data_IF_753801667732
#
_entry.id   IF_753801667732
#
_cell.length_a   1.000
_cell.length_b   1.000
_cell.length_c   1.000
_cell.angle_alpha   90.00
_cell.angle_beta   90.00
_cell.angle_gamma   90.00
#
_symmetry.space_group_name_H-M   'P 1'
#
loop_
_entity.id
_entity.type
_entity.pdbx_description
1 polymer ?
#
# COMPACT_ATOMS: atom_id res chain seq x y z
N UNK A 1 18.30 -26.33 30.22
CA UNK A 1 18.31 -26.00 28.57
C UNK A 1 16.72 -26.33 28.53
N UNK A 2 16.26 -27.03 28.78
CA UNK A 2 14.75 -27.44 27.84
C UNK A 2 13.69 -26.70 28.71
N UNK A 3 13.88 -26.01 29.94
CA UNK A 3 13.24 -24.69 30.28
C UNK A 3 13.27 -23.33 29.53
N UNK A 4 14.53 -22.59 28.69
CA UNK A 4 14.61 -22.04 28.44
C UNK A 4 14.24 -21.85 27.16
N UNK A 5 14.38 -22.92 26.38
CA UNK A 5 13.39 -22.86 25.44
C UNK A 5 11.96 -22.85 25.05
N UNK A 6 11.35 -23.08 26.32
CA UNK A 6 10.01 -22.77 26.20
C UNK A 6 9.24 -20.89 26.17
N UNK A 7 10.37 -20.50 26.67
CA UNK A 7 10.28 -18.94 27.34
C UNK A 7 10.34 -18.05 25.82
N UNK A 8 11.26 -18.89 24.40
CA UNK A 8 11.46 -18.16 23.63
C UNK A 8 10.15 -18.25 22.39
N UNK A 9 9.53 -19.96 22.52
CA UNK A 9 8.79 -19.89 21.44
C UNK A 9 7.44 -19.36 22.42
N UNK A 10 7.48 -18.91 23.78
CA UNK A 10 5.66 -18.12 24.16
C UNK A 10 6.13 -16.81 23.99
N UNK A 11 7.61 -16.08 23.34
CA UNK A 11 7.90 -14.97 22.87
C UNK A 11 7.63 -14.76 21.92
N UNK A 12 7.81 -15.70 20.96
CA UNK A 12 6.97 -15.84 19.07
C UNK A 12 5.80 -15.84 19.05
N UNK A 13 4.87 -16.08 19.53
CA UNK A 13 4.06 -16.02 19.59
C UNK A 13 3.06 -15.18 20.03
N UNK A 14 4.05 -13.85 20.70
CA UNK A 14 3.41 -12.19 20.89
C UNK A 14 3.89 -11.55 19.80
N UNK A 15 4.24 -11.95 18.61
CA UNK A 15 4.25 -11.13 17.79
C UNK A 15 3.18 -11.49 16.44
N UNK A 16 2.15 -12.51 16.58
CA UNK A 16 0.83 -12.12 15.42
C UNK A 16 0.17 -10.75 15.68
N UNK A 17 0.15 -9.75 14.93
CA UNK A 17 0.01 -8.51 14.56
C UNK A 17 -1.39 -8.78 14.20
N UNK A 18 -2.03 -8.65 15.14
CA UNK A 18 -3.64 -9.22 15.39
C UNK A 18 -3.98 -8.10 13.97
N UNK A 19 -4.36 -8.52 13.18
CA UNK A 19 -5.50 -7.64 12.20
C UNK A 19 -6.50 -6.97 12.88
N UNK A 20 -6.41 -5.49 12.91
CA UNK A 20 -7.91 -4.62 12.82
C UNK A 20 -9.02 -5.01 11.94
N UNK A 21 -9.84 -5.51 12.68
CA UNK A 21 -11.19 -5.82 12.37
C UNK A 21 -12.49 -4.53 12.40
N UNK A 22 -12.24 -3.70 12.99
CA UNK A 22 -12.72 -2.37 12.90
C UNK A 22 -12.25 -1.47 12.82
N UNK A 23 -12.72 -0.01 12.51
CA UNK A 23 -11.60 1.04 12.65
C UNK A 23 -11.47 1.61 14.11
N UNK A 24 -10.21 1.89 14.29
CA UNK A 24 -9.70 3.11 15.31
C UNK A 24 -9.05 4.34 14.98
N UNK A 25 -10.16 4.88 15.25
CA UNK A 25 -9.71 6.56 15.10
C UNK A 25 -9.25 7.45 15.78
N UNK A 26 -8.54 7.33 17.15
CA UNK A 26 -7.79 7.71 17.88
C UNK A 26 -6.46 8.80 17.60
N UNK A 27 -6.12 8.41 16.18
CA UNK A 27 -5.59 9.30 15.38
C UNK A 27 -5.69 9.59 13.52
N UNK A 28 -4.72 9.88 13.73
CA UNK A 28 -4.85 9.92 11.78
C UNK A 28 -3.93 8.37 11.28
N UNK A 29 -3.02 7.75 12.27
CA UNK A 29 -2.13 7.06 12.20
C UNK A 29 -2.79 5.69 12.04
N UNK A 30 -3.61 5.53 13.36
CA UNK A 30 -4.41 4.38 13.42
C UNK A 30 -5.73 4.20 12.40
N UNK A 31 -6.27 5.78 12.29
CA UNK A 31 -6.95 5.53 11.31
C UNK A 31 -6.66 4.69 9.89
N UNK A 32 -6.00 5.94 9.41
CA UNK A 32 -5.23 4.56 8.33
C UNK A 32 -4.59 3.19 8.40
N UNK A 33 -4.02 2.92 9.30
CA UNK A 33 -3.59 1.72 9.73
C UNK A 33 -4.38 0.34 10.43
N UNK A 34 -5.62 0.88 10.62
CA UNK A 34 -7.04 0.22 10.71
C UNK A 34 -7.55 -0.08 9.39
N UNK A 35 -8.60 1.34 8.27
CA UNK A 35 -8.85 0.74 7.16
C UNK A 35 -8.11 -0.22 6.43
N UNK A 36 -6.53 0.18 6.51
CA UNK A 36 -5.52 -0.68 6.14
C UNK A 36 -5.76 -1.89 5.87
N UNK A 37 -6.05 -2.54 7.67
CA UNK A 37 -5.67 -4.34 7.78
C UNK A 37 -7.43 -4.08 7.06
N UNK A 38 -8.44 -3.92 7.67
CA UNK A 38 -9.50 -4.17 7.34
C UNK A 38 -9.97 -4.32 5.79
N UNK A 39 -9.55 -3.26 4.98
CA UNK A 39 -8.93 -3.49 3.50
C UNK A 39 -8.56 -4.60 3.25
N UNK A 40 -7.52 -4.97 3.71
CA UNK A 40 -6.55 -5.98 2.87
C UNK A 40 -7.23 -7.76 3.58
N UNK A 41 -7.86 -7.22 4.02
CA UNK A 41 -8.84 -8.54 4.64
C UNK A 41 -10.02 -9.02 3.81
N UNK A 42 -10.58 -7.97 3.01
CA UNK A 42 -11.32 -8.22 2.08
C UNK A 42 -10.76 -8.53 0.60
N UNK A 43 -11.67 -9.32 -0.34
CA UNK A 43 -11.51 -9.78 -1.89
C UNK A 43 -11.19 -8.28 -2.21
N UNK A 44 -10.49 -8.54 -3.43
CA UNK A 44 -10.84 -7.36 -4.53
C UNK A 44 -11.28 -6.46 -4.76
N UNK A 45 -12.81 -7.11 -5.42
CA UNK A 45 -14.49 -6.34 -5.31
C UNK A 45 -14.60 -5.56 -3.89
N UNK A 46 -14.66 -6.06 -2.90
CA UNK A 46 -14.81 -5.74 -1.74
C UNK A 46 -13.87 -4.86 -0.87
N UNK A 47 -12.76 -5.19 -1.37
CA UNK A 47 -11.91 -3.56 -1.18
C UNK A 47 -12.22 -2.48 -1.82
N UNK A 48 -12.92 -2.99 -3.14
CA UNK A 48 -12.70 -1.08 -3.98
C UNK A 48 -14.58 -0.99 -3.64
N UNK A 49 -15.05 -1.44 -3.54
CA UNK A 49 -16.51 -1.06 -2.79
C UNK A 49 -16.11 -0.19 -1.53
N UNK A 50 -15.26 -0.81 -0.80
CA UNK A 50 -15.27 -0.26 0.45
C UNK A 50 -14.57 1.29 0.53
N UNK A 51 -13.39 1.09 -0.50
CA UNK A 51 -12.74 2.46 -0.90
C UNK A 51 -13.50 3.51 -1.07
N UNK A 52 -14.94 3.13 -2.29
CA UNK A 52 -15.83 3.89 -2.58
C UNK A 52 -16.69 4.38 -1.38
N UNK A 53 -17.16 3.27 -0.37
CA UNK A 53 -17.72 3.41 0.44
C UNK A 53 -17.63 5.10 1.94
N UNK A 54 -16.04 4.77 2.16
CA UNK A 54 -14.86 5.88 2.56
C UNK A 54 -15.12 7.07 1.97
N UNK A 55 -15.17 7.58 0.51
CA UNK A 55 -15.06 8.39 -0.57
C UNK A 55 -16.12 9.27 -0.30
N UNK A 56 -17.84 8.22 -0.12
CA UNK A 56 -18.60 8.80 0.10
C UNK A 56 -19.15 9.64 1.58
N UNK A 57 -18.61 8.71 1.78
CA UNK A 57 -18.62 9.51 3.45
C UNK A 57 -17.54 10.47 3.61
N UNK A 58 -16.52 10.70 3.32
CA UNK A 58 -15.38 11.74 3.31
C UNK A 58 -16.42 13.00 2.82
N UNK A 59 -16.99 12.49 1.21
CA UNK A 59 -17.48 13.69 0.66
C UNK A 59 -18.54 14.48 1.13
N UNK A 60 -19.59 13.40 1.38
CA UNK A 60 -20.88 13.92 1.51
C UNK A 60 -21.68 13.52 2.73
N UNK A 61 -20.80 12.57 4.04
CA UNK A 61 -21.40 12.16 5.01
C UNK A 61 -21.21 13.46 6.60
N UNK A 62 -20.05 14.06 5.70
CA UNK A 62 -19.24 15.19 6.86
C UNK A 62 -19.73 16.63 6.68
N UNK A 63 -20.20 17.44 7.16
CA UNK A 63 -19.74 18.77 7.04
C UNK A 63 -18.79 19.58 7.77
N UNK A 64 -17.46 19.60 6.73
CA UNK A 64 -16.22 19.98 7.28
C UNK A 64 -16.01 20.45 5.75
N UNK A 65 -15.20 21.66 6.07
CA UNK A 65 -14.91 22.19 4.87
C UNK A 65 -12.70 21.94 4.73
N UNK A 66 -12.42 21.11 3.26
CA UNK A 66 -11.04 20.54 3.53
C UNK A 66 -10.80 19.08 3.77
N UNK A 67 -9.95 18.90 2.79
CA UNK A 67 -9.22 17.16 3.01
C UNK A 67 -8.65 16.72 4.48
N UNK A 68 -8.32 17.40 5.50
CA UNK A 68 -8.00 17.18 6.95
C UNK A 68 -8.92 17.19 7.95
N UNK A 69 -10.03 18.22 7.92
CA UNK A 69 -10.77 18.67 8.64
C UNK A 69 -11.93 17.45 7.99
N UNK A 70 -12.18 17.31 6.60
CA UNK A 70 -13.35 16.08 6.16
C UNK A 70 -12.64 14.92 6.94
N UNK A 71 -11.44 14.47 6.93
CA UNK A 71 -10.90 13.03 7.14
C UNK A 71 -11.09 12.88 8.66
N UNK A 72 -10.71 13.87 9.29
CA UNK A 72 -10.69 13.97 10.55
C UNK A 72 -12.52 13.81 11.47
N UNK A 73 -13.39 14.55 10.75
CA UNK A 73 -14.93 14.12 10.53
C UNK A 73 -15.18 12.61 10.22
N UNK A 74 -14.45 11.89 9.54
CA UNK A 74 -14.76 10.55 8.90
C UNK A 74 -14.43 9.72 9.68
N UNK A 75 -13.11 9.77 10.25
CA UNK A 75 -12.71 9.12 11.23
C UNK A 75 -13.73 9.49 12.63
N UNK A 76 -14.03 10.61 13.35
CA UNK A 76 -14.91 10.64 14.42
C UNK A 76 -16.43 9.70 14.23
N UNK A 77 -16.91 9.90 12.87
CA UNK A 77 -18.30 9.31 12.26
C UNK A 77 -18.18 7.70 12.54
N UNK A 78 -17.01 6.95 11.89
CA UNK A 78 -17.04 5.82 11.42
C UNK A 78 -16.25 4.64 12.86
N UNK A 79 -15.73 5.86 13.47
CA UNK A 79 -14.59 4.87 15.05
C UNK A 79 -15.84 3.69 15.69
N UNK A 80 -14.81 3.07 15.67
CA UNK A 80 -15.41 1.31 16.31
C UNK A 80 -16.05 0.39 15.72
N UNK A 81 -16.43 1.05 14.01
CA UNK A 81 -17.41 0.51 13.31
C UNK A 81 -16.77 -0.50 12.25
N UNK A 82 -17.59 -1.65 12.00
CA UNK A 82 -16.81 -2.93 10.97
C UNK A 82 -16.95 -2.31 9.52
N UNK A 83 -16.47 -3.18 8.28
CA UNK A 83 -16.92 -3.09 6.96
C UNK A 83 -18.40 -3.01 6.75
N UNK A 84 -19.33 -4.16 7.28
CA UNK A 84 -20.66 -3.87 6.95
C UNK A 84 -21.50 -2.99 7.54
N UNK A 85 -21.07 -2.16 8.58
CA UNK A 85 -21.77 -1.02 9.34
C UNK A 85 -21.88 0.20 8.54
N UNK A 86 -20.16 0.72 8.02
CA UNK A 86 -19.77 1.42 7.33
C UNK A 86 -20.30 1.45 5.55
N UNK A 87 -20.35 0.12 4.86
CA UNK A 87 -20.87 -0.06 3.65
C UNK A 87 -22.28 0.46 3.81
N UNK A 88 -23.27 -0.10 4.78
CA UNK A 88 -24.58 0.36 5.49
C UNK A 88 -24.39 2.03 5.51
N UNK A 89 -23.50 2.45 6.01
CA UNK A 89 -23.75 4.03 6.40
C UNK A 89 -23.57 4.66 5.07
N UNK A 90 -22.86 4.42 4.07
CA UNK A 90 -22.45 4.95 2.60
C UNK A 90 -23.74 4.54 1.93
N UNK A 91 -24.39 3.61 2.04
CA UNK A 91 -25.96 2.84 1.28
C UNK A 91 -26.75 4.73 1.77
N UNK A 92 -26.76 4.57 2.62
CA UNK A 92 -27.84 5.98 3.20
C UNK A 92 -27.61 7.66 2.69
N UNK A 93 -26.15 7.94 2.63
CA UNK A 93 -25.73 8.39 2.50
C UNK A 93 -25.88 9.21 0.86
N UNK A 94 -25.60 8.04 0.01
CA UNK A 94 -25.78 8.08 -0.86
C UNK A 94 -26.99 8.32 -2.06
N UNK A 95 -27.96 7.65 -0.90
CA UNK A 95 -29.17 7.86 -1.07
C UNK A 95 -29.80 9.24 -0.76
N UNK A 96 -29.44 9.45 0.23
CA UNK A 96 -30.13 11.10 1.08
C UNK A 96 -28.86 12.37 -0.11
N UNK A 97 -27.93 11.73 -0.86
CA UNK A 97 -27.28 13.01 -1.48
C UNK A 97 -27.78 12.45 -3.18
N UNK A 98 -28.21 11.89 -3.27
CA UNK A 98 -29.32 11.05 -5.10
C UNK A 98 -27.91 10.40 -5.70
N UNK A 99 -26.80 10.15 -5.41
CA UNK A 99 -25.90 9.42 -5.38
C UNK A 99 -26.22 8.24 -6.41
N UNK A 100 -25.80 7.77 -7.42
CA UNK A 100 -26.18 6.75 -7.99
C UNK A 100 -25.16 5.62 -7.89
N UNK A 101 -25.22 4.80 -5.96
CA UNK A 101 -24.07 3.99 -5.69
C UNK A 101 -24.76 3.09 -4.83
N UNK A 102 -24.74 1.63 -4.59
CA UNK A 102 -24.95 0.98 -3.60
C UNK A 102 -23.85 -0.03 -3.42
N UNK A 103 -23.94 -0.56 -1.71
CA UNK A 103 -23.07 -1.26 -1.29
C UNK A 103 -22.69 -2.68 -2.57
N UNK A 104 -24.27 -3.54 -2.44
CA UNK A 104 -24.58 -4.48 -3.58
C UNK A 104 -24.42 -4.25 -4.70
N UNK A 105 -23.86 -2.91 -5.51
CA UNK A 105 -23.85 -2.90 -6.83
C UNK A 105 -22.06 -3.27 -7.42
N UNK A 106 -22.00 -3.17 -8.25
CA UNK A 106 -20.75 -3.82 -8.72
C UNK A 106 -20.00 -2.53 -8.60
N UNK A 107 -18.53 -2.42 -8.71
CA UNK A 107 -18.16 -1.27 -8.53
C UNK A 107 -18.28 -0.84 -9.60
N UNK A 108 -17.77 0.83 -9.33
CA UNK A 108 -18.06 2.01 -10.10
C UNK A 108 -16.83 1.83 -11.07
N UNK A 109 -16.84 1.99 -12.42
CA UNK A 109 -15.67 1.78 -13.31
C UNK A 109 -14.67 3.00 -13.43
N UNK A 110 -13.58 2.61 -12.44
CA UNK A 110 -12.44 3.74 -12.39
C UNK A 110 -12.71 4.90 -11.40
N UNK A 111 -13.86 6.28 -10.87
CA UNK A 111 -13.80 7.05 -10.74
C UNK A 111 -13.73 6.86 -8.90
N UNK A 112 -14.27 5.84 -8.67
CA UNK A 112 -14.46 5.86 -7.30
C UNK A 112 -13.38 4.88 -6.38
N UNK A 113 -13.21 3.95 -7.43
CA UNK A 113 -12.66 2.50 -6.92
C UNK A 113 -10.95 2.60 -6.59
N UNK A 114 -10.62 3.87 -7.31
CA UNK A 114 -9.05 3.82 -6.79
C UNK A 114 -8.39 5.29 -6.19
N UNK A 115 -10.04 6.13 -5.77
CA UNK A 115 -9.30 6.81 -5.00
C UNK A 115 -8.92 6.69 -3.24
N UNK A 116 -7.70 6.67 -2.75
CA UNK A 116 -7.09 7.14 -1.44
C UNK A 116 -7.79 8.28 -0.68
N UNK A 117 -8.88 7.75 0.40
CA UNK A 117 -9.40 9.14 1.21
C UNK A 117 -8.32 9.44 1.77
N UNK A 118 -6.90 9.40 1.99
CA UNK A 118 -6.15 10.02 2.81
C UNK A 118 -5.35 10.94 1.62
N UNK A 119 -5.40 11.00 0.78
CA UNK A 119 -4.73 11.68 -0.33
C UNK A 119 -3.21 10.90 -0.71
N UNK A 120 -2.28 12.09 -1.14
CA UNK A 120 -0.80 11.74 -1.12
C UNK A 120 -0.55 11.91 0.05
N UNK A 121 -0.97 12.04 1.18
CA UNK A 121 -0.72 12.40 2.73
C UNK A 121 0.04 10.56 3.04
N UNK A 122 1.34 11.18 2.79
CA UNK A 122 2.62 10.51 3.29
C UNK A 122 2.00 10.19 4.49
N UNK A 123 2.22 8.81 5.21
CA UNK A 123 1.85 8.53 7.08
C UNK A 123 2.99 9.15 7.47
N UNK A 124 2.91 10.04 8.32
CA UNK A 124 3.62 11.11 8.69
C UNK A 124 4.51 10.12 9.92
N UNK A 125 4.69 8.68 9.77
CA UNK A 125 5.92 8.52 10.83
C UNK A 125 6.83 7.84 10.04
N UNK A 126 7.56 8.27 9.96
CA UNK A 126 8.91 7.80 9.02
C UNK A 126 9.39 6.46 10.09
N UNK A 127 9.22 5.49 9.36
CA UNK A 127 9.94 4.22 9.59
C UNK A 127 11.08 4.54 9.82
N UNK A 128 12.11 4.18 10.91
CA UNK A 128 13.49 3.90 10.60
C UNK A 128 14.05 3.13 9.78
N UNK A 129 13.19 2.10 9.02
CA UNK A 129 13.74 1.12 8.09
C UNK A 129 12.90 2.05 6.39
N UNK A 130 12.35 3.11 6.54
CA UNK A 130 12.08 4.05 5.42
C UNK A 130 13.01 4.46 4.45
N UNK A 131 13.28 3.90 3.72
CA UNK A 131 14.30 4.39 2.72
C UNK A 131 13.65 5.64 1.88
N UNK A 132 14.46 6.66 2.42
CA UNK A 132 14.19 7.85 1.63
C UNK A 132 15.39 8.10 0.55
N UNK A 133 14.47 7.79 -0.56
CA UNK A 133 15.02 7.93 -1.89
C UNK A 133 14.15 8.94 -2.29
N UNK A 134 14.94 10.26 -3.40
CA UNK A 134 14.22 10.53 -4.12
C UNK A 134 13.88 10.24 -5.71
N UNK A 135 14.73 9.20 -6.19
CA UNK A 135 14.28 8.30 -7.69
C UNK A 135 14.99 7.40 -7.94
N UNK A 136 14.66 5.94 -8.88
CA UNK A 136 15.31 5.25 -8.98
C UNK A 136 16.29 5.58 -10.33
N UNK A 137 17.50 5.10 -9.92
CA UNK A 137 18.30 5.23 -11.44
C UNK A 137 18.75 3.79 -11.85
N UNK A 138 18.49 3.80 -13.21
CA UNK A 138 18.95 2.33 -13.83
C UNK A 138 19.90 2.91 -14.54
N UNK A 139 21.02 1.49 -14.21
CA UNK A 139 22.30 1.69 -15.45
C UNK A 139 22.40 0.33 -15.94
N UNK A 140 22.79 0.46 -17.25
CA UNK A 140 22.58 -1.10 -18.26
C UNK A 140 24.50 -0.87 -18.59
N UNK A 141 24.60 -2.55 -18.44
CA UNK A 141 26.18 -2.67 -18.70
C UNK A 141 25.95 -3.96 -19.61
N UNK A 142 26.71 -3.50 -20.87
CA UNK A 142 26.37 -5.10 -21.59
C UNK A 142 27.77 -5.42 -20.90
N UNK A 143 27.44 -7.12 -21.03
CA UNK A 143 28.16 -8.76 -20.64
C UNK A 143 27.96 -9.73 -21.56
N UNK A 144 29.19 -10.27 -21.28
CA UNK A 144 29.04 -11.35 -22.14
C UNK A 144 30.10 -11.12 -23.59
N UNK A 145 30.28 -11.90 -24.63
CA UNK A 145 31.31 -11.86 -25.26
C UNK A 145 30.72 -12.99 -26.38
N UNK A 146 30.27 -12.77 -27.40
CA UNK A 146 29.82 -13.76 -28.62
C UNK A 146 31.20 -14.20 -29.25
N UNK A 147 32.36 -13.87 -28.43
CA UNK A 147 33.34 -14.19 -29.27
C UNK A 147 34.09 -13.56 -30.72
N UNK A 148 33.41 -12.31 -30.74
CA UNK A 148 33.98 -11.53 -31.72
C UNK A 148 33.69 -9.96 -30.99
N UNK A 149 33.78 -9.85 -29.65
CA UNK A 149 33.92 -8.81 -28.97
C UNK A 149 31.86 -8.46 -28.80
N UNK A 150 31.29 -8.57 -29.65
CA UNK A 150 29.70 -8.17 -29.67
C UNK A 150 28.61 -8.76 -27.92
N UNK A 151 28.44 -7.66 -27.21
CA UNK A 151 27.73 -8.14 -26.31
C UNK A 151 26.85 -8.87 -26.40
N UNK A 152 26.73 -10.26 -26.02
CA UNK A 152 25.37 -11.48 -25.82
C UNK A 152 24.44 -11.40 -24.88
N UNK A 153 24.87 -10.36 -23.88
CA UNK A 153 23.93 -10.32 -22.55
C UNK A 153 23.68 -8.99 -21.92
N UNK A 154 22.98 -8.56 -21.42
CA UNK A 154 23.01 -6.92 -20.24
C UNK A 154 22.49 -6.79 -18.98
N UNK A 155 23.93 -6.82 -18.22
CA UNK A 155 23.66 -6.55 -17.23
C UNK A 155 22.72 -5.29 -16.62
N UNK A 156 21.59 -5.33 -15.82
CA UNK A 156 21.02 -3.87 -15.21
C UNK A 156 21.64 -4.03 -13.61
N UNK A 157 21.76 -2.65 -13.39
CA UNK A 157 22.19 -2.40 -11.90
C UNK A 157 21.03 -1.09 -11.39
N UNK A 158 20.21 -1.57 -10.99
CA UNK A 158 19.02 -0.59 -9.97
C UNK A 158 19.79 0.16 -9.20
N UNK A 159 19.52 1.47 -8.81
CA UNK A 159 20.15 2.34 -7.51
C UNK A 159 19.23 3.20 -6.96
N UNK A 160 18.74 3.04 -5.53
CA UNK A 160 18.15 4.52 -5.39
C UNK A 160 19.38 5.76 -5.37
N UNK A 161 18.43 6.67 -5.34
CA UNK A 161 19.42 7.72 -5.16
C UNK A 161 18.87 8.97 -4.37
N UNK A 162 19.31 10.15 -3.60
CA UNK A 162 19.01 11.06 -3.34
C UNK A 162 18.69 12.51 -4.55
N UNK A 163 18.08 13.41 -3.59
CA UNK A 163 17.73 14.57 -4.54
C UNK A 163 19.18 15.02 -5.15
N UNK A 164 20.28 15.22 -4.74
CA UNK A 164 22.13 15.16 -6.03
C UNK A 164 22.25 14.11 -6.49
N UNK A 165 21.40 12.68 -6.59
CA UNK A 165 21.95 11.88 -7.40
C UNK A 165 22.72 11.01 -6.96
N UNK A 166 22.82 10.74 -5.81
CA UNK A 166 24.09 10.02 -4.90
C UNK A 166 23.31 8.83 -4.62
N UNK A 167 24.04 7.91 -4.39
CA UNK A 167 23.46 6.40 -3.99
C UNK A 167 22.80 6.55 -2.53
N UNK A 168 22.09 6.07 -2.05
CA UNK A 168 21.12 5.61 -1.14
C UNK A 168 21.64 4.29 -0.29
N UNK A 169 21.97 4.58 0.60
CA UNK A 169 22.69 3.00 1.13
C UNK A 169 21.80 2.95 2.59
N UNK A 170 21.56 1.73 2.46
CA UNK A 170 20.52 1.40 3.69
C UNK A 170 20.41 -0.09 4.09
N UNK A 171 20.11 -0.34 5.16
CA UNK A 171 20.40 -1.74 6.38
C UNK A 171 18.94 -2.04 6.61
N UNK A 172 19.10 -3.72 6.86
CA UNK A 172 17.19 -4.00 7.06
C UNK A 172 16.38 -4.27 6.68
N UNK A 173 16.58 -3.73 5.20
CA UNK A 173 15.83 -4.13 4.19
C UNK A 173 16.64 -4.50 2.71
N UNK A 174 15.97 -5.66 1.60
CA UNK A 174 16.95 -5.71 1.08
C UNK A 174 15.94 -5.21 -0.06
N UNK A 175 16.57 -4.20 -1.45
CA UNK A 175 15.68 -4.04 -2.54
C UNK A 175 16.16 -4.93 -3.69
N UNK A 176 14.77 -5.69 -3.55
CA UNK A 176 15.17 -6.46 -5.19
C UNK A 176 14.26 -6.07 -6.46
N UNK A 177 15.76 -5.95 -7.21
CA UNK A 177 14.89 -5.34 -9.03
C UNK A 177 15.02 -6.77 -9.69
N UNK A 178 13.89 -7.44 -10.43
CA UNK A 178 14.32 -8.53 -11.39
C UNK A 178 13.78 -7.32 -12.62
N UNK A 179 14.82 -8.01 -13.93
CA UNK A 179 13.98 -7.03 -14.97
C UNK A 179 14.19 -9.01 -15.83
N UNK A 180 12.67 -8.99 -16.51
CA UNK A 180 12.59 -10.19 -17.65
C UNK A 180 12.32 -9.57 -19.12
N UNK A 181 13.63 -10.24 -20.16
CA UNK A 181 13.64 -9.55 -21.51
C UNK A 181 12.26 -10.51 -22.11
N UNK A 182 11.31 -10.51 -23.12
CA UNK A 182 10.65 -11.03 -24.00
C UNK A 182 10.58 -11.09 -25.44
N UNK A 183 10.75 -12.02 -25.87
CA UNK A 183 10.58 -11.93 -27.32
C UNK A 183 9.74 -12.83 -27.92
N UNK A 184 8.37 -12.58 -28.66
CA UNK A 184 7.91 -13.33 -28.89
C UNK A 184 6.60 -14.37 -28.16
N UNK A 185 6.68 -13.60 -26.65
CA UNK A 185 6.07 -14.42 -25.75
C UNK A 185 6.77 -15.41 -25.30
N UNK A 186 7.85 -15.06 -25.56
CA UNK A 186 9.33 -16.04 -24.98
C UNK A 186 10.50 -15.60 -23.87
N UNK A 187 10.60 -16.10 -22.79
CA UNK A 187 11.00 -15.45 -21.91
C UNK A 187 12.90 -15.67 -22.27
N UNK A 188 13.26 -14.62 -22.92
CA UNK A 188 14.64 -14.39 -22.97
C UNK A 188 15.61 -14.48 -22.35
N UNK A 189 15.42 -13.34 -21.36
CA UNK A 189 16.68 -13.26 -19.68
C UNK A 189 16.16 -12.98 -19.01
N UNK A 190 16.66 -13.43 -17.35
CA UNK A 190 16.09 -12.42 -16.67
C UNK A 190 17.64 -12.26 -15.64
N UNK A 191 17.57 -11.15 -15.08
CA UNK A 191 18.68 -10.43 -14.37
C UNK A 191 17.87 -9.95 -13.31
N UNK A 192 18.23 -10.66 -11.64
CA UNK A 192 17.79 -10.06 -10.38
C UNK A 192 19.01 -9.61 -9.88
N UNK A 193 18.73 -8.25 -9.10
CA UNK A 193 19.91 -7.68 -8.88
C UNK A 193 19.07 -7.28 -6.83
N UNK A 194 19.49 -7.93 -5.91
CA UNK A 194 19.67 -7.88 -4.46
C UNK A 194 20.60 -6.63 -4.10
N UNK A 195 19.58 -5.49 -3.64
CA UNK A 195 20.78 -4.29 -2.98
C UNK A 195 20.45 -4.21 -1.97
N UNK A 196 22.18 -4.31 -1.40
CA UNK A 196 22.44 -4.30 0.22
C UNK A 196 22.88 -2.92 0.50
#
# INVERSE_FOLDING_TARGET
MKKLSFLLIFSMLLFTACKQDHVDATNTKTLQSSINDMTASLPTIKQIKFNEALYILKTFGVDADGDFAELKALGQMIDGKKVPEIMAMADQVAQKNGIEWASTAPPSLGALGEMNIFGNETAKESDPNDIKANSLSISTRPTGDDGTGAPTAIQIVPRLVDNAGNPVSFTGAGLEATLEVFSNGVKLSTAKNLMQ
#
